data_IF_163877744617
#
_entry.id   IF_163877744617
#
_cell.length_a   1.000
_cell.length_b   1.000
_cell.length_c   1.000
_cell.angle_alpha   90.00
_cell.angle_beta   90.00
_cell.angle_gamma   90.00
#
_symmetry.space_group_name_H-M   'P 1'
#
loop_
_entity.id
_entity.type
_entity.pdbx_description
1 polymer ?
#
# COMPACT_ATOMS: atom_id res chain seq x y z
N UNK A 1 -20.60 -12.51 3.23
CA UNK A 1 -19.87 -10.99 3.04
C UNK A 1 -18.22 -10.69 3.04
N UNK A 2 -17.20 -11.01 4.52
CA UNK A 2 -15.88 -11.43 3.83
C UNK A 2 -15.19 -11.75 2.61
N UNK A 3 -15.96 -13.23 2.37
CA UNK A 3 -15.76 -14.08 1.27
C UNK A 3 -16.11 -13.42 -0.11
N UNK A 4 -17.23 -13.20 -0.09
CA UNK A 4 -17.48 -12.14 -1.66
C UNK A 4 -16.29 -11.25 -2.09
N UNK A 5 -15.93 -10.20 -1.06
CA UNK A 5 -14.92 -9.42 -1.22
C UNK A 5 -13.54 -9.78 -1.25
N UNK A 6 -12.84 -10.80 -0.94
CA UNK A 6 -12.11 -11.94 -1.09
C UNK A 6 -11.79 -12.48 -2.58
N UNK A 7 -13.25 -12.73 -3.31
CA UNK A 7 -13.27 -13.66 -4.35
C UNK A 7 -13.02 -11.89 -5.50
N UNK A 8 -13.70 -11.11 -5.13
CA UNK A 8 -13.20 -9.72 -6.11
C UNK A 8 -12.21 -9.15 -6.03
N UNK A 9 -11.09 -9.16 -5.30
CA UNK A 9 -10.07 -8.62 -4.96
C UNK A 9 -8.78 -9.74 -5.49
N UNK A 10 -7.94 -9.39 -6.25
CA UNK A 10 -6.69 -9.93 -7.04
C UNK A 10 -5.75 -10.56 -5.41
N UNK A 11 -5.98 -12.03 -5.92
CA UNK A 11 -4.91 -12.50 -4.46
C UNK A 11 -3.93 -12.30 -4.43
N UNK A 12 -3.17 -11.81 -5.17
CA UNK A 12 -1.78 -10.74 -5.02
C UNK A 12 -2.21 -9.91 -3.48
N UNK A 13 -2.74 -9.37 -3.58
CA UNK A 13 -2.87 -7.84 -2.89
C UNK A 13 -3.67 -8.16 -1.47
N UNK A 14 -4.55 -9.17 -1.73
CA UNK A 14 -5.32 -9.90 -0.59
C UNK A 14 -3.90 -10.82 0.86
N UNK A 15 -3.07 -11.51 -0.04
CA UNK A 15 -2.15 -12.03 0.75
C UNK A 15 -1.13 -11.25 1.08
N UNK A 16 -0.80 -9.88 -0.11
CA UNK A 16 0.34 -8.79 1.16
C UNK A 16 -0.56 -8.31 2.12
N UNK A 17 -1.84 -8.26 2.18
CA UNK A 17 -2.49 -7.64 3.58
C UNK A 17 -2.36 -8.40 4.34
N UNK A 18 -3.32 -9.90 4.37
CA UNK A 18 -2.79 -10.83 5.31
C UNK A 18 -1.61 -10.74 5.95
N UNK A 19 -0.63 -10.73 5.33
CA UNK A 19 0.94 -10.91 5.63
C UNK A 19 1.26 -9.63 7.05
N UNK A 20 0.72 -8.47 6.76
CA UNK A 20 0.86 -7.80 7.13
C UNK A 20 -0.03 -7.65 8.60
N UNK A 21 -1.30 -8.22 8.54
CA UNK A 21 -2.33 -8.42 9.28
C UNK A 21 -1.86 -9.33 10.10
N UNK A 22 -1.14 -10.05 9.87
CA UNK A 22 -1.12 -10.87 11.22
C UNK A 22 -0.54 -10.41 12.43
N UNK A 23 0.57 -9.63 11.97
CA UNK A 23 1.19 -8.65 13.10
C UNK A 23 0.67 -7.58 13.67
N UNK A 24 0.09 -6.79 12.56
CA UNK A 24 -0.41 -5.43 12.55
C UNK A 24 -1.80 -5.35 13.23
N UNK A 25 -2.88 -6.77 12.78
CA UNK A 25 -4.13 -7.00 13.13
C UNK A 25 -4.98 -5.77 12.72
N UNK A 26 -5.68 -4.91 13.29
CA UNK A 26 -6.63 -3.92 12.58
C UNK A 26 -5.80 -2.59 12.41
N UNK A 27 -4.54 -2.56 12.66
CA UNK A 27 -4.12 -1.85 12.00
C UNK A 27 -2.94 -1.83 10.64
N UNK A 28 -3.30 -2.50 9.89
CA UNK A 28 -2.87 -2.99 8.81
C UNK A 28 -2.89 -1.94 7.77
N UNK A 29 -3.41 -1.12 7.85
CA UNK A 29 -3.56 0.25 6.41
C UNK A 29 -4.10 1.29 7.74
N UNK A 30 -2.97 2.36 7.42
CA UNK A 30 -2.91 3.77 8.32
C UNK A 30 -2.79 4.97 7.38
N UNK A 31 -3.41 5.99 8.15
CA UNK A 31 -2.94 7.18 7.51
C UNK A 31 -1.93 7.69 7.80
N UNK A 32 -1.35 8.66 6.90
CA UNK A 32 -0.08 9.97 7.61
C UNK A 32 -0.85 10.89 7.96
N UNK A 33 -0.56 11.22 8.85
CA UNK A 33 -0.79 12.91 9.81
C UNK A 33 0.13 13.65 9.99
N UNK A 34 0.71 14.85 9.83
CA UNK A 34 1.63 15.57 10.20
C UNK A 34 2.71 14.58 9.94
N UNK A 35 3.19 14.41 8.72
CA UNK A 35 4.02 13.73 7.98
C UNK A 35 4.97 12.20 8.93
N UNK A 36 3.89 11.77 9.31
CA UNK A 36 4.43 10.43 10.68
C UNK A 36 2.99 8.92 9.84
N UNK A 37 3.59 8.20 10.37
CA UNK A 37 3.19 7.10 10.12
C UNK A 37 1.68 6.80 11.42
N UNK A 38 0.41 6.54 10.86
CA UNK A 38 -0.31 6.29 11.62
C UNK A 38 -0.35 5.26 12.88
N UNK A 39 0.48 4.18 12.49
CA UNK A 39 0.59 3.13 13.13
C UNK A 39 1.86 3.29 14.31
N UNK A 40 3.25 3.64 13.62
CA UNK A 40 4.44 3.25 14.67
C UNK A 40 4.50 5.05 15.11
N UNK A 41 4.10 5.97 14.58
CA UNK A 41 3.96 7.80 15.25
C UNK A 41 5.45 8.31 14.55
N UNK A 42 6.64 7.29 13.67
CA UNK A 42 7.59 7.87 13.46
C UNK A 42 7.41 8.38 12.37
N UNK A 43 8.35 10.01 12.26
CA UNK A 43 8.56 10.66 10.95
C UNK A 43 8.99 10.10 9.99
N UNK A 44 7.94 10.11 8.58
CA UNK A 44 8.34 9.57 7.44
C UNK A 44 9.32 10.37 6.74
N UNK A 45 10.29 10.33 5.84
CA UNK A 45 11.10 11.10 5.03
C UNK A 45 10.47 12.28 3.99
N UNK A 46 10.79 12.92 3.42
CA UNK A 46 10.25 13.72 2.37
C UNK A 46 9.84 12.95 0.91
N UNK A 47 10.51 12.06 0.64
CA UNK A 47 10.56 11.20 -0.84
C UNK A 47 9.37 10.67 -0.24
N UNK A 48 9.49 9.41 0.57
CA UNK A 48 8.24 8.84 1.34
C UNK A 48 6.82 9.30 1.58
N UNK A 49 6.65 10.48 1.89
CA UNK A 49 5.83 11.26 2.46
C UNK A 49 5.16 11.84 1.28
N UNK A 50 6.11 12.50 -0.07
CA UNK A 50 5.64 13.09 -1.68
C UNK A 50 5.10 11.94 -2.10
N UNK A 51 5.89 10.89 -2.37
CA UNK A 51 5.49 9.48 -3.06
C UNK A 51 3.64 9.16 -2.45
N UNK A 52 3.73 9.05 -0.95
CA UNK A 52 2.49 8.47 -0.27
C UNK A 52 1.18 9.65 -1.22
N UNK A 53 1.70 11.09 -1.12
CA UNK A 53 1.02 11.86 -1.06
C UNK A 53 0.41 12.05 -2.98
N UNK A 54 1.37 11.28 -3.77
CA UNK A 54 1.45 11.77 -5.31
C UNK A 54 1.25 10.52 -5.97
N UNK A 55 1.58 9.36 -5.43
CA UNK A 55 1.65 8.55 -6.17
C UNK A 55 0.70 7.40 -6.75
N UNK A 56 -0.66 7.59 -5.65
CA UNK A 56 -1.78 6.84 -6.09
C UNK A 56 -1.59 5.58 -5.35
N UNK A 57 -0.59 5.15 -5.51
CA UNK A 57 0.20 3.65 -5.49
C UNK A 57 -0.07 3.43 -3.93
N UNK A 58 -0.01 2.18 -3.41
CA UNK A 58 -0.23 1.29 -2.20
C UNK A 58 1.22 1.68 -1.61
N UNK A 59 1.92 2.23 -0.45
CA UNK A 59 3.24 2.59 -0.02
C UNK A 59 3.21 2.14 1.01
N UNK A 60 4.33 1.12 1.97
CA UNK A 60 4.63 0.69 3.00
C UNK A 60 5.07 1.40 4.38
N UNK A 61 5.10 1.77 5.17
CA UNK A 61 6.21 2.43 5.76
C UNK A 61 7.37 1.59 5.86
N UNK A 62 8.78 2.30 5.52
CA UNK A 62 9.67 1.64 6.18
C UNK A 62 10.19 1.32 7.49
N UNK A 63 9.82 1.49 8.76
CA UNK A 63 10.03 1.88 9.79
C UNK A 63 9.01 -0.02 9.96
N UNK A 64 7.82 0.01 10.27
CA UNK A 64 6.98 -0.95 10.55
C UNK A 64 6.42 -1.71 9.74
N UNK A 65 6.22 -1.36 8.33
CA UNK A 65 5.60 -2.10 7.70
C UNK A 65 4.24 -2.00 7.01
N UNK A 66 3.31 -1.24 7.58
CA UNK A 66 1.86 -1.06 7.42
C UNK A 66 1.62 -0.40 6.29
N UNK A 67 0.44 -0.47 5.94
CA UNK A 67 -0.02 0.43 4.20
C UNK A 67 -0.21 1.10 4.86
N UNK A 68 0.13 2.63 4.05
CA UNK A 68 -0.29 3.74 3.78
C UNK A 68 -0.75 4.31 2.67
N UNK A 69 -1.86 5.16 3.27
CA UNK A 69 -2.64 5.79 2.44
C UNK A 69 -2.58 7.33 2.59
N UNK A 70 -2.82 8.14 1.95
CA UNK A 70 -3.07 9.31 2.32
C UNK A 70 -4.42 10.12 1.74
N UNK A 71 -5.14 10.61 2.45
CA UNK A 71 -6.94 10.74 2.94
C UNK A 71 -7.32 11.99 1.56
N UNK A 72 -5.99 12.71 1.56
CA UNK A 72 -5.98 13.56 0.35
C UNK A 72 -6.85 13.33 -1.29
N UNK A 73 -5.87 11.91 -1.48
CA UNK A 73 -5.67 11.10 -2.64
C UNK A 73 -7.34 10.74 -3.28
N UNK A 74 -8.38 11.19 -2.26
CA UNK A 74 -10.22 11.06 -2.98
C UNK A 74 -10.68 12.44 -3.39
N UNK A 75 -9.97 12.39 -4.90
CA UNK A 75 -10.85 12.47 -6.51
C UNK A 75 -10.76 12.00 -7.52
N UNK A 76 -10.25 10.97 -7.59
CA UNK A 76 -10.59 10.43 -8.94
C UNK A 76 -10.19 9.04 -8.64
N UNK A 77 -11.05 7.70 -8.94
CA UNK A 77 -10.94 6.06 -9.60
C UNK A 77 -10.39 5.23 -8.60
N UNK A 78 -11.23 4.81 -7.65
CA UNK A 78 -10.22 3.45 -7.11
C UNK A 78 -10.26 2.49 -8.00
N UNK A 79 -8.79 2.64 -8.73
CA UNK A 79 -8.82 1.58 -9.69
C UNK A 79 -7.33 0.96 -8.49
N UNK A 80 -7.33 -0.09 -8.73
CA UNK A 80 -6.24 -1.38 -7.89
C UNK A 80 -5.53 -1.33 -8.66
N UNK A 81 -3.98 -0.95 -7.71
CA UNK A 81 -2.53 -0.75 -8.27
C UNK A 81 -2.41 -0.91 -9.44
N UNK A 82 -1.84 -0.80 -10.94
CA UNK A 82 -1.72 -0.98 -12.22
C UNK A 82 -0.03 -1.86 -11.93
N UNK A 83 -0.91 -2.62 -12.46
CA UNK A 83 -0.03 -4.13 -12.56
C UNK A 83 1.80 -3.57 -13.38
N UNK A 84 2.87 -3.54 -12.92
CA UNK A 84 4.15 -3.47 -13.02
C UNK A 84 4.44 -4.90 -14.32
N UNK A 85 4.01 -5.98 -15.36
CA UNK A 85 4.30 -6.30 -16.36
C UNK A 85 5.80 -5.85 -16.54
N UNK A 86 6.20 -6.29 -17.42
CA UNK A 86 7.56 -7.22 -17.50
C UNK A 86 8.52 -6.74 -17.40
N UNK A 87 10.35 -7.24 -17.31
CA UNK A 87 11.49 -7.10 -17.88
C UNK A 87 11.85 -8.00 -18.62
N UNK A 88 10.91 -8.27 -19.87
CA UNK A 88 11.92 -9.03 -20.79
C UNK A 88 12.78 -8.32 -21.29
N UNK A 89 14.23 -9.76 -20.86
CA UNK A 89 15.34 -8.92 -21.80
C UNK A 89 15.89 -10.39 -22.16
N UNK A 90 15.45 -10.75 -23.15
CA UNK A 90 16.18 -11.93 -23.55
C UNK A 90 17.94 -11.66 -24.21
N UNK A 91 18.53 -13.09 -23.71
CA UNK A 91 20.25 -12.99 -24.26
C UNK A 91 20.03 -14.15 -25.44
N UNK A 92 19.22 -14.44 -26.51
CA UNK A 92 19.56 -15.50 -27.01
C UNK A 92 21.51 -15.73 -27.53
N UNK A 93 21.03 -17.00 -27.97
CA UNK A 93 22.54 -17.70 -28.28
C UNK A 93 22.79 -18.82 -27.22
#
# INVERSE_FOLDING_TARGET
>A
KKEELVEKTEPKIYSFYERIRRWAKNTSIVTIKKQACGGCFIRLNDKIYAEVLTSGDMITCPYCGRILYAESAHESNAQPPKESQPKESQESV
#
